data_IF_431668974266
#
_entry.id   IF_431668974266
#
_cell.length_a   1.000
_cell.length_b   1.000
_cell.length_c   1.000
_cell.angle_alpha   90.00
_cell.angle_beta   90.00
_cell.angle_gamma   90.00
#
_symmetry.space_group_name_H-M   'P 1'
#
loop_
_entity.id
_entity.type
_entity.pdbx_description
1 polymer ?
#
# COMPACT_ATOMS: atom_id res chain seq x y z
N UNK A 1 -12.75 -20.92 -4.93
CA UNK A 1 -10.87 -20.03 -5.51
C UNK A 1 -10.33 -18.98 -4.67
N UNK A 2 -9.43 -18.86 -4.42
CA UNK A 2 -8.64 -18.40 -3.33
C UNK A 2 -8.32 -17.07 -3.04
N UNK A 3 -9.10 -15.72 -1.78
CA UNK A 3 -8.87 -15.00 -2.14
C UNK A 3 -7.46 -14.38 -1.02
N UNK A 4 -6.51 -13.23 -1.55
CA UNK A 4 -5.27 -12.83 -0.54
C UNK A 4 -5.83 -11.17 -0.28
N UNK A 5 -5.24 -10.50 0.76
CA UNK A 5 -5.34 -9.25 1.26
C UNK A 5 -3.66 -8.86 1.90
N UNK A 6 -2.75 -8.22 0.69
CA UNK A 6 -1.72 -8.21 1.68
C UNK A 6 -1.02 -6.33 1.92
N UNK A 7 -0.13 -6.26 2.91
CA UNK A 7 0.07 -4.69 2.78
C UNK A 7 1.49 -4.75 3.48
N UNK A 8 2.32 -3.79 2.68
CA UNK A 8 3.74 -3.43 3.14
C UNK A 8 3.41 -2.11 3.22
N UNK A 9 4.57 -1.30 4.45
CA UNK A 9 4.48 -0.02 4.61
C UNK A 9 6.01 -0.03 4.52
N UNK A 10 6.75 1.05 3.39
CA UNK A 10 8.16 1.10 3.64
C UNK A 10 7.96 3.10 4.06
N UNK A 11 9.20 3.02 5.02
CA UNK A 11 9.28 4.19 5.63
C UNK A 11 11.18 4.04 5.55
N UNK A 12 11.43 5.00 5.10
CA UNK A 12 12.81 5.80 4.31
C UNK A 12 13.53 6.71 5.40
N UNK A 13 14.42 5.86 6.38
CA UNK A 13 15.00 7.25 7.26
C UNK A 13 13.91 7.07 8.79
N UNK A 14 14.89 7.70 9.51
CA UNK A 14 14.03 8.00 11.16
C UNK A 14 13.86 9.76 10.96
N UNK A 15 12.87 9.93 10.24
CA UNK A 15 12.29 11.72 10.08
C UNK A 15 12.04 12.20 11.65
N UNK A 16 11.45 11.57 12.32
CA UNK A 16 11.18 12.01 13.68
C UNK A 16 12.43 12.24 14.25
N UNK A 17 13.26 11.93 13.88
CA UNK A 17 14.68 12.16 14.63
C UNK A 17 15.63 12.95 13.91
N UNK A 18 14.89 13.67 12.64
CA UNK A 18 15.84 14.44 11.40
C UNK A 18 16.72 13.50 10.56
N UNK A 19 16.29 12.16 10.25
CA UNK A 19 16.86 11.30 9.59
C UNK A 19 16.70 11.03 8.29
N UNK A 20 17.23 11.32 7.02
CA UNK A 20 16.55 10.43 5.86
C UNK A 20 17.51 9.41 5.48
N UNK A 21 17.06 8.38 4.39
CA UNK A 21 17.31 7.60 3.98
C UNK A 21 18.80 7.98 2.56
N UNK A 22 19.98 8.32 3.39
CA UNK A 22 20.93 9.24 2.77
C UNK A 22 22.19 8.04 1.70
N UNK A 23 22.33 6.54 2.13
CA UNK A 23 23.28 5.80 1.93
C UNK A 23 22.43 4.09 1.61
N UNK A 24 22.82 3.31 0.75
CA UNK A 24 22.50 2.21 0.83
C UNK A 24 21.72 2.02 -0.45
N UNK A 25 20.87 0.40 -0.19
CA UNK A 25 20.01 0.15 -1.33
C UNK A 25 18.98 -0.95 -0.48
N UNK A 26 17.58 -0.08 -1.21
CA UNK A 26 16.44 -1.01 -0.78
C UNK A 26 16.23 -2.08 -2.23
N UNK A 27 15.61 -3.32 -2.49
CA UNK A 27 15.06 -3.66 -3.41
C UNK A 27 13.53 -4.47 -3.46
N UNK A 28 12.82 -4.02 -3.59
CA UNK A 28 11.34 -4.81 -3.42
C UNK A 28 11.16 -5.61 -4.92
N UNK A 29 10.33 -6.90 -4.35
CA UNK A 29 9.86 -7.92 -5.52
C UNK A 29 8.79 -8.23 -4.59
N UNK A 30 7.53 -8.03 -5.17
CA UNK A 30 5.98 -8.73 -5.44
C UNK A 30 5.96 -9.42 -6.24
N UNK A 31 5.17 -10.85 -6.26
CA UNK A 31 4.63 -11.85 -6.59
C UNK A 31 3.66 -12.22 -6.50
N UNK A 32 2.54 -12.61 -7.30
CA UNK A 32 1.32 -13.40 -6.75
C UNK A 32 0.77 -13.94 -7.96
N UNK A 33 1.08 -15.41 -7.84
CA UNK A 33 0.93 -16.64 -8.63
C UNK A 33 -0.43 -17.22 -8.24
N UNK A 34 -1.39 -17.17 -9.27
CA UNK A 34 -2.67 -18.33 -8.99
C UNK A 34 -2.78 -19.10 -9.97
N UNK A 35 -2.81 -20.83 -9.68
CA UNK A 35 -2.40 -21.71 -10.56
C UNK A 35 -1.45 -21.71 -11.49
N UNK A 36 -0.60 -21.08 -10.84
CA UNK A 36 0.81 -21.27 -11.27
C UNK A 36 1.05 -19.81 -12.41
N UNK A 37 0.15 -19.17 -12.72
CA UNK A 37 0.04 -17.88 -13.67
C UNK A 37 0.59 -16.73 -12.81
N UNK A 38 1.32 -16.08 -13.25
CA UNK A 38 1.52 -14.61 -12.81
C UNK A 38 0.70 -13.75 -12.98
N UNK A 39 0.01 -13.46 -11.88
CA UNK A 39 -1.35 -12.19 -11.76
C UNK A 39 -0.73 -10.88 -11.40
N UNK A 40 0.13 -10.56 -10.32
CA UNK A 40 0.62 -9.43 -9.84
C UNK A 40 2.14 -9.61 -10.24
N UNK A 41 3.39 -8.58 -10.83
CA UNK A 41 4.65 -8.68 -10.83
C UNK A 41 4.89 -7.59 -10.55
N UNK A 42 5.64 -6.64 -9.16
CA UNK A 42 6.00 -5.53 -8.99
C UNK A 42 7.72 -5.81 -8.67
N UNK A 43 8.05 -4.71 -9.14
CA UNK A 43 9.22 -4.47 -8.10
C UNK A 43 9.88 -3.02 -8.69
N UNK A 44 11.32 -3.18 -7.50
CA UNK A 44 11.32 -1.05 -7.52
C UNK A 44 12.81 -1.82 -7.14
N UNK A 45 13.54 -0.37 -7.01
CA UNK A 45 14.75 -0.44 -6.85
C UNK A 45 15.14 1.00 -6.04
N UNK A 46 15.78 1.70 -4.96
CA UNK A 46 15.93 2.66 -3.97
C UNK A 46 17.19 3.02 -3.54
N UNK A 47 18.12 3.95 -4.43
CA UNK A 47 19.64 4.37 -3.85
C UNK A 47 18.99 5.30 -2.52
N UNK A 48 19.76 5.42 -1.51
CA UNK A 48 19.66 6.24 -0.76
C UNK A 48 20.70 7.66 -1.13
N UNK A 49 20.13 8.59 -1.07
CA UNK A 49 20.55 9.43 -1.09
C UNK A 49 20.05 10.03 -3.09
N UNK A 50 19.66 9.22 -3.71
CA UNK A 50 19.00 9.03 -5.29
C UNK A 50 17.87 9.72 -5.57
N UNK A 51 18.47 10.59 -7.02
CA UNK A 51 17.01 11.22 -7.76
C UNK A 51 15.46 10.94 -7.07
N UNK A 52 15.38 9.23 -7.12
CA UNK A 52 14.41 8.80 -7.02
C UNK A 52 13.67 9.36 -6.07
N UNK A 53 14.10 9.48 -4.75
CA UNK A 53 13.91 9.99 -3.58
C UNK A 53 13.25 11.38 -3.88
N UNK A 54 13.47 12.20 -4.62
CA UNK A 54 13.20 13.39 -4.17
C UNK A 54 12.15 13.94 -6.18
N UNK A 55 12.53 13.19 -6.94
CA UNK A 55 11.94 13.02 -8.49
C UNK A 55 10.07 13.07 -7.76
N UNK A 56 9.17 14.11 -8.58
CA UNK A 56 7.77 13.94 -8.55
C UNK A 56 7.02 12.50 -9.45
N UNK A 57 7.88 11.61 -9.97
CA UNK A 57 8.03 10.76 -10.44
C UNK A 57 8.37 9.45 -9.83
N UNK A 58 8.86 9.82 -8.57
CA UNK A 58 9.26 8.78 -7.68
C UNK A 58 8.71 8.73 -6.38
N UNK A 59 9.37 9.36 -5.25
CA UNK A 59 9.11 9.32 -3.72
C UNK A 59 8.45 11.18 -3.45
N UNK A 60 8.75 11.81 -4.61
CA UNK A 60 8.55 13.21 -4.45
C UNK A 60 8.88 14.34 -3.19
N UNK A 61 10.02 13.23 -2.76
CA UNK A 61 10.40 14.07 -1.19
C UNK A 61 9.50 13.98 0.06
N UNK A 62 8.42 12.59 -0.11
CA UNK A 62 7.99 11.75 0.72
C UNK A 62 9.18 10.46 1.33
N UNK A 63 8.85 10.11 2.61
CA UNK A 63 9.12 9.09 3.20
C UNK A 63 8.80 8.10 3.24
N UNK A 64 7.45 8.16 3.48
CA UNK A 64 6.60 6.57 3.82
C UNK A 64 6.02 6.74 2.30
N UNK A 65 5.93 5.00 2.19
CA UNK A 65 5.32 4.72 1.12
C UNK A 65 4.26 3.21 1.70
N UNK A 66 3.07 3.37 1.56
CA UNK A 66 2.20 2.20 1.39
C UNK A 66 1.81 1.45 0.21
N UNK A 67 1.46 0.07 0.24
CA UNK A 67 0.51 -0.30 -0.87
C UNK A 67 0.05 -1.83 -0.19
N UNK A 68 -1.12 -1.87 -0.18
CA UNK A 68 -2.03 -2.90 -0.27
C UNK A 68 -2.57 -3.56 -1.12
N UNK A 69 -2.45 -4.84 -1.35
CA UNK A 69 -2.88 -5.38 -3.05
C UNK A 69 -3.89 -6.51 -2.20
N UNK A 70 -5.04 -6.44 -2.89
CA UNK A 70 -6.04 -7.84 -2.85
C UNK A 70 -6.43 -8.31 -3.98
N UNK A 71 -6.11 -9.76 -3.93
CA UNK A 71 -6.89 -10.47 -4.92
C UNK A 71 -8.01 -11.50 -4.65
N UNK A 72 -8.78 -11.82 -5.61
CA UNK A 72 -10.04 -11.77 -5.54
C UNK A 72 -10.89 -11.43 -6.43
N UNK A 73 -12.39 -11.17 -6.19
CA UNK A 73 -13.58 -10.95 -7.06
C UNK A 73 -13.39 -9.43 -6.96
N UNK A 74 -13.55 -9.20 -8.46
CA UNK A 74 -13.16 -7.43 -9.03
C UNK A 74 -14.58 -7.30 -7.87
N UNK A 75 -13.90 -5.49 -7.58
CA UNK A 75 -14.64 -5.06 -6.99
C UNK A 75 -15.73 -4.44 -8.32
N UNK A 76 -16.94 -3.65 -7.49
CA UNK A 76 -18.05 -3.21 -8.28
C UNK A 76 -17.64 -1.62 -8.21
N UNK A 77 -18.05 -0.84 -9.14
CA UNK A 77 -17.37 0.81 -8.98
C UNK A 77 -18.11 1.48 -7.85
N UNK A 78 -18.64 1.20 -7.59
CA UNK A 78 -19.28 1.29 -6.07
C UNK A 78 -18.26 1.40 -5.26
N UNK A 79 -18.10 0.03 -4.94
CA UNK A 79 -16.94 -0.12 -4.00
C UNK A 79 -15.79 0.44 -4.15
N UNK A 80 -15.37 0.47 -5.47
CA UNK A 80 -14.00 1.24 -5.70
C UNK A 80 -14.14 2.49 -5.30
N UNK A 81 -15.05 3.21 -5.84
CA UNK A 81 -15.28 4.96 -5.34
C UNK A 81 -15.50 4.85 -3.90
N UNK A 82 -16.04 4.07 -3.40
CA UNK A 82 -15.65 3.79 -1.82
C UNK A 82 -14.50 4.10 -0.98
N UNK A 83 -13.63 3.06 -1.49
CA UNK A 83 -12.09 2.77 -1.09
C UNK A 83 -11.43 3.85 -1.84
N UNK A 84 -11.95 4.74 -2.52
CA UNK A 84 -11.36 6.05 -2.77
C UNK A 84 -11.43 7.43 -1.99
N UNK A 85 -12.99 7.32 -1.09
CA UNK A 85 -13.37 8.23 -0.30
C UNK A 85 -12.67 7.16 1.31
N UNK A 86 -11.39 6.78 1.33
CA UNK A 86 -10.85 6.91 2.41
C UNK A 86 -10.09 8.46 2.98
N UNK A 87 -10.32 8.49 4.32
CA UNK A 87 -10.19 9.25 4.68
C UNK A 87 -8.20 10.06 4.71
N UNK A 88 -7.91 10.75 4.48
CA UNK A 88 -6.51 10.93 4.43
C UNK A 88 -6.29 12.31 4.65
N UNK A 89 -4.55 12.29 5.26
CA UNK A 89 -4.30 13.94 5.20
C UNK A 89 -4.21 14.77 4.12
N UNK A 90 -4.51 16.38 3.82
CA UNK A 90 -4.64 16.76 2.62
C UNK A 90 -3.09 16.90 2.22
N UNK A 91 -2.20 16.42 2.50
CA UNK A 91 -0.81 16.27 2.31
C UNK A 91 -0.44 15.51 2.11
N UNK A 92 -0.87 14.13 2.17
CA UNK A 92 -0.58 12.94 1.75
C UNK A 92 -1.04 12.64 0.03
N UNK A 93 -0.44 11.63 -0.44
CA UNK A 93 -1.25 10.78 -1.68
C UNK A 93 -1.73 9.71 -1.49
N UNK A 94 -3.11 9.55 -2.27
CA UNK A 94 -3.59 8.07 -1.96
C UNK A 94 -4.33 7.66 -3.40
N UNK A 95 -4.53 6.50 -3.74
CA UNK A 95 -5.12 5.71 -4.49
C UNK A 95 -5.12 4.47 -4.88
N UNK A 96 -6.58 4.11 -5.26
CA UNK A 96 -7.58 2.37 -5.72
C UNK A 96 -7.37 2.75 -6.96
N UNK A 97 -6.77 1.36 -7.58
CA UNK A 97 -7.05 1.19 -8.55
C UNK A 97 -7.62 -0.33 -8.61
N UNK A 98 -8.14 -1.25 -10.08
CA UNK A 98 -8.67 -2.23 -10.30
C UNK A 98 -8.06 -2.96 -11.30
N UNK A 99 -7.62 -3.80 -11.21
CA UNK A 99 -6.95 -4.45 -12.50
C UNK A 99 -7.37 -5.71 -12.72
N UNK A 100 -8.22 -6.48 -13.76
CA UNK A 100 -8.74 -7.69 -13.54
C UNK A 100 -8.85 -8.07 -12.14
N UNK A 101 -8.64 -9.16 -11.75
CA UNK A 101 -8.86 -9.81 -10.24
C UNK A 101 -7.88 -9.02 -9.06
N UNK A 102 -6.61 -8.54 -9.26
CA UNK A 102 -6.36 -7.59 -8.51
C UNK A 102 -6.49 -6.25 -8.56
N UNK A 103 -6.56 -5.98 -6.83
CA UNK A 103 -7.27 -3.96 -6.57
C UNK A 103 -5.62 -4.07 -5.68
N UNK A 104 -5.38 -2.44 -6.39
CA UNK A 104 -3.93 -2.09 -5.66
C UNK A 104 -4.33 -0.87 -4.69
N UNK A 105 -4.18 -0.45 -3.51
CA UNK A 105 -4.19 0.92 -3.10
C UNK A 105 -2.78 1.50 -2.93
N UNK A 106 -2.45 2.61 -3.02
CA UNK A 106 -1.19 2.84 -2.15
C UNK A 106 -1.36 4.36 -1.80
N UNK A 107 -0.13 4.45 -0.92
CA UNK A 107 -0.30 6.13 -0.42
C UNK A 107 0.88 6.62 -0.20
N UNK A 108 0.82 7.77 -0.21
CA UNK A 108 2.65 8.33 -0.59
C UNK A 108 2.68 9.92 0.55
N UNK A 109 3.58 10.13 1.66
CA UNK A 109 3.01 10.58 2.42
C UNK A 109 4.43 10.72 3.57
N UNK A 110 4.35 11.16 4.72
CA UNK A 110 5.63 11.46 5.58
C UNK A 110 5.72 10.35 6.96
N UNK A 111 3.93 10.07 7.38
CA UNK A 111 3.80 9.68 8.62
C UNK A 111 3.48 8.02 8.08
N UNK A 112 3.72 7.19 9.27
CA UNK A 112 3.69 5.78 9.09
C UNK A 112 2.68 5.68 9.70
N UNK A 113 2.24 6.12 10.55
CA UNK A 113 0.68 5.99 11.74
C UNK A 113 -0.46 6.35 10.65
N UNK A 114 -0.01 7.59 9.74
CA UNK A 114 -1.61 7.60 8.66
C UNK A 114 -1.12 7.15 7.59
N UNK A 115 0.03 6.43 7.55
CA UNK A 115 -0.57 5.48 5.88
C UNK A 115 -0.67 4.30 6.57
N UNK A 116 -1.03 3.59 7.93
CA UNK A 116 -1.27 2.22 8.48
C UNK A 116 -2.77 2.62 8.45
N UNK A 117 -3.34 3.62 8.94
CA UNK A 117 -4.47 4.12 9.17
C UNK A 117 -5.64 3.78 8.26
N UNK A 118 -4.87 4.53 6.41
CA UNK A 118 -5.09 4.18 5.51
C UNK A 118 -5.51 2.86 5.07
N UNK A 119 -4.25 2.27 5.12
CA UNK A 119 -4.41 1.07 4.75
C UNK A 119 -5.18 0.29 5.32
N UNK A 120 -5.34 0.74 7.07
CA UNK A 120 -6.37 0.01 7.58
C UNK A 120 -7.86 0.26 7.18
N UNK A 121 -8.21 1.41 6.89
CA UNK A 121 -9.70 1.59 6.74
C UNK A 121 -9.67 0.81 5.11
N UNK A 122 -8.70 0.45 4.43
CA UNK A 122 -8.80 0.32 2.81
C UNK A 122 -9.34 -1.47 3.01
N UNK A 123 -8.09 -1.97 4.39
CA UNK A 123 -8.57 -3.36 4.51
C UNK A 123 -9.67 -3.99 5.00
N UNK A 124 -10.46 -2.84 6.10
CA UNK A 124 -11.53 -3.03 6.72
C UNK A 124 -12.74 -3.27 5.40
N UNK A 125 -12.58 -2.49 4.65
CA UNK A 125 -13.78 -2.10 3.39
C UNK A 125 -14.00 -3.71 2.25
N UNK A 126 -12.13 -4.08 1.95
CA UNK A 126 -12.09 -5.15 1.42
C UNK A 126 -12.73 -6.26 2.37
N UNK A 127 -12.40 -6.67 3.37
CA UNK A 127 -12.32 -8.23 4.21
C UNK A 127 -13.98 -8.00 4.15
N UNK A 128 -14.95 -7.90 4.35
CA UNK A 128 -15.50 -8.14 4.34
C UNK A 128 -16.25 -8.73 2.66
N UNK A 129 -16.15 -7.84 1.70
CA UNK A 129 -16.13 -8.08 0.17
C UNK A 129 -15.54 -9.34 0.25
N UNK A 130 -14.32 -9.29 0.47
CA UNK A 130 -13.13 -10.74 -0.36
C UNK A 130 -13.43 -12.11 0.94
N UNK A 131 -13.88 -11.77 1.80
CA UNK A 131 -13.61 -13.22 2.61
C UNK A 131 -15.00 -13.40 3.62
N UNK A 132 -16.03 -12.33 3.56
CA UNK A 132 -17.37 -12.67 3.42
C UNK A 132 -17.20 -12.85 5.26
N UNK A 133 -15.89 -12.18 6.00
CA UNK A 133 -16.06 -12.18 7.42
C UNK A 133 -15.94 -10.02 7.86
N UNK A 134 -16.06 -10.45 9.21
CA UNK A 134 -15.92 -8.94 9.63
C UNK A 134 -14.79 -8.23 10.00
N UNK A 135 -14.59 -7.27 9.76
CA UNK A 135 -13.43 -6.54 9.30
C UNK A 135 -12.43 -6.30 11.02
N UNK A 136 -12.44 -7.49 12.02
CA UNK A 136 -12.11 -7.41 12.69
C UNK A 136 -10.82 -7.30 13.30
N UNK A 137 -10.20 -6.09 13.61
CA UNK A 137 -8.62 -5.60 13.90
C UNK A 137 -8.12 -6.65 14.59
N UNK A 138 -6.79 -7.69 14.05
CA UNK A 138 -6.39 -8.71 14.78
C UNK A 138 -5.52 -7.67 15.85
N UNK A 139 -5.55 -8.26 17.06
CA UNK A 139 -4.96 -7.58 18.39
C UNK A 139 -3.38 -7.43 17.98
N UNK A 140 -2.82 -7.78 17.08
CA UNK A 140 -1.00 -8.18 16.89
C UNK A 140 -0.74 -7.22 16.73
N UNK A 141 -2.16 -6.29 15.65
CA UNK A 141 -1.83 -5.14 14.79
C UNK A 141 -1.95 -3.69 15.78
N UNK A 142 -2.03 -3.87 17.68
CA UNK A 142 -2.45 -2.38 17.67
C UNK A 142 -1.22 -2.82 19.04
N UNK A 143 -0.09 -3.41 19.12
CA UNK A 143 1.36 -3.16 19.71
C UNK A 143 2.35 -2.39 18.67
#
# INVERSE_FOLDING_TARGET
DASFIGCEILCLGRRASGESFSAGRITQRTRILRDDKLIWYEQGALEGGGEMLRSPFGWNGRSVCATLIAVGRPASAALLAHLREVDIDCADQFGVTQMKGVLVARHLGDDSERARLAMLAVWRRLRPFLLEREAQVPRIWNT
#
